data_IF_101668034145
#
_entry.id   IF_101668034145
#
_cell.length_a   1.000
_cell.length_b   1.000
_cell.length_c   1.000
_cell.angle_alpha   90.00
_cell.angle_beta   90.00
_cell.angle_gamma   90.00
#
_symmetry.space_group_name_H-M   'P 1'
#
loop_
_entity.id
_entity.type
_entity.pdbx_description
1 polymer ?
#
# COMPACT_ATOMS: atom_id res chain seq x y z
N UNK A 1 37.49 -6.59 -6.70
CA UNK A 1 37.88 -5.15 -5.84
C UNK A 1 39.73 -5.20 -5.03
N UNK A 2 39.57 -5.88 -4.18
CA UNK A 2 41.18 -6.58 -3.81
C UNK A 2 42.40 -6.33 -4.74
N UNK A 3 42.37 -7.46 -5.70
CA UNK A 3 43.38 -8.05 -6.66
C UNK A 3 43.24 -6.42 -7.85
N UNK A 4 42.44 -5.98 -7.98
CA UNK A 4 42.02 -4.60 -8.83
C UNK A 4 43.06 -2.96 -8.18
N UNK A 5 42.37 -2.92 -7.22
CA UNK A 5 43.72 -1.99 -6.34
C UNK A 5 45.29 -2.38 -5.77
N UNK A 6 45.56 -3.72 -6.26
CA UNK A 6 46.93 -4.15 -6.37
C UNK A 6 47.96 -3.68 -7.58
N UNK A 7 47.09 -3.87 -8.76
CA UNK A 7 46.78 -3.60 -10.19
C UNK A 7 47.38 -1.83 -10.10
N UNK A 8 46.04 -1.31 -9.68
CA UNK A 8 46.15 -0.05 -10.04
C UNK A 8 47.38 0.77 -9.23
N UNK A 9 47.72 0.30 -8.09
CA UNK A 9 49.08 0.92 -7.18
C UNK A 9 50.61 0.70 -8.04
N UNK A 10 50.53 -0.63 -8.47
CA UNK A 10 51.70 -1.07 -9.39
C UNK A 10 51.35 -0.15 -10.77
N UNK A 11 50.59 0.33 -11.11
CA UNK A 11 50.31 0.91 -12.41
C UNK A 11 50.68 2.63 -11.44
N UNK A 12 50.20 2.90 -10.99
CA UNK A 12 50.99 4.11 -10.32
C UNK A 12 52.60 4.52 -9.57
N UNK A 13 52.94 3.37 -8.74
CA UNK A 13 54.62 3.03 -8.97
C UNK A 13 54.97 3.11 -10.26
N UNK A 14 54.78 2.80 -11.41
CA UNK A 14 55.42 2.14 -12.52
C UNK A 14 55.21 3.83 -13.47
N UNK A 15 54.17 4.58 -13.01
CA UNK A 15 54.10 6.07 -13.78
C UNK A 15 54.59 6.95 -13.13
N UNK A 16 55.23 6.97 -11.36
CA UNK A 16 55.78 7.29 -10.82
C UNK A 16 57.37 7.51 -11.28
N UNK A 17 57.97 6.39 -11.22
CA UNK A 17 59.63 5.79 -11.46
C UNK A 17 59.68 6.24 -12.88
N UNK A 18 58.53 6.16 -14.25
CA UNK A 18 58.68 6.96 -15.34
C UNK A 18 58.79 8.72 -15.11
N UNK A 19 58.36 8.99 -14.20
CA UNK A 19 57.83 10.59 -13.90
C UNK A 19 59.45 11.22 -13.38
N UNK A 20 60.14 10.23 -12.41
CA UNK A 20 61.25 10.41 -12.13
C UNK A 20 62.28 10.02 -13.14
N UNK A 21 62.18 9.35 -13.85
CA UNK A 21 63.71 9.38 -15.22
C UNK A 21 63.64 10.27 -16.46
N UNK A 22 62.20 11.40 -16.39
CA UNK A 22 61.73 12.39 -17.04
C UNK A 22 62.56 13.63 -16.05
N UNK A 23 62.26 13.75 -14.99
CA UNK A 23 62.59 15.22 -14.75
C UNK A 23 64.42 14.87 -14.45
N UNK A 24 64.83 13.57 -14.08
CA UNK A 24 66.05 13.17 -13.80
C UNK A 24 67.46 13.68 -15.03
N UNK A 25 66.61 14.17 -16.17
CA UNK A 25 67.87 14.45 -17.03
C UNK A 25 67.63 15.38 -17.49
N UNK A 26 67.56 16.76 -16.42
CA UNK A 26 67.54 17.60 -16.72
C UNK A 26 68.45 18.56 -16.14
N UNK A 27 69.29 18.14 -14.92
CA UNK A 27 70.17 18.74 -14.02
C UNK A 27 71.52 18.07 -14.03
N UNK A 28 72.32 18.43 -15.10
CA UNK A 28 74.15 18.62 -14.55
C UNK A 28 74.64 19.40 -15.24
N UNK A 29 74.40 20.31 -15.01
CA UNK A 29 75.44 21.23 -15.80
C UNK A 29 75.12 22.89 -14.77
N UNK A 30 75.10 22.91 -13.51
CA UNK A 30 75.34 23.41 -12.40
C UNK A 30 75.89 24.00 -10.81
N UNK A 31 77.44 23.23 -11.08
CA UNK A 31 78.33 22.85 -9.89
C UNK A 31 79.77 23.13 -10.87
N UNK A 32 79.65 24.39 -11.20
CA UNK A 32 80.91 24.86 -11.62
C UNK A 32 81.32 26.46 -11.55
N UNK A 33 82.39 27.36 -11.22
CA UNK A 33 82.36 28.48 -11.24
C UNK A 33 81.30 29.08 -10.47
N UNK A 34 80.88 29.06 -8.94
CA UNK A 34 81.22 30.01 -8.51
C UNK A 34 82.11 30.53 -7.54
N UNK A 35 82.66 31.45 -8.21
CA UNK A 35 83.81 32.42 -7.40
C UNK A 35 84.34 33.40 -8.33
N UNK A 36 84.60 34.99 -7.61
CA UNK A 36 85.04 35.68 -8.27
C UNK A 36 84.32 36.47 -9.31
N UNK A 37 83.53 37.46 -9.20
CA UNK A 37 83.48 38.54 -10.48
C UNK A 37 83.95 39.88 -9.82
N UNK A 38 84.34 40.85 -10.75
CA UNK A 38 85.76 41.65 -10.56
C UNK A 38 85.38 42.74 -9.41
N UNK A 39 86.48 43.06 -8.66
CA UNK A 39 87.16 44.61 -9.12
C UNK A 39 88.39 44.48 -8.42
N UNK A 40 89.12 45.53 -8.96
CA UNK A 40 90.48 45.63 -8.64
C UNK A 40 92.04 45.49 -9.01
N UNK A 41 92.19 46.50 -10.14
CA UNK A 41 93.66 46.42 -10.81
C UNK A 41 94.62 45.37 -11.43
N UNK A 42 95.16 46.03 -12.37
CA UNK A 42 96.63 45.76 -13.05
C UNK A 42 97.25 44.98 -13.43
N UNK A 43 96.90 45.17 -15.31
CA UNK A 43 98.00 45.03 -15.86
C UNK A 43 98.21 43.62 -16.90
N UNK A 44 99.38 43.23 -17.60
CA UNK A 44 99.16 42.30 -18.72
C UNK A 44 100.83 42.17 -19.02
N UNK A 45 101.45 41.46 -20.02
CA UNK A 45 100.67 40.82 -21.29
C UNK A 45 100.96 39.73 -21.67
N UNK A 46 100.79 39.23 -23.13
CA UNK A 46 101.27 38.75 -24.16
C UNK A 46 100.90 37.00 -24.31
N UNK A 47 100.77 36.52 -25.74
CA UNK A 47 100.82 37.28 -26.85
C UNK A 47 99.91 36.39 -28.14
N UNK A 48 99.67 36.57 -29.05
CA UNK A 48 99.90 35.63 -30.59
C UNK A 48 99.70 34.45 -30.74
N UNK A 49 99.05 33.52 -31.29
CA UNK A 49 98.53 34.18 -33.12
C UNK A 49 97.61 33.60 -33.41
N UNK A 50 97.11 34.25 -34.94
CA UNK A 50 96.52 33.76 -35.69
C UNK A 50 96.81 31.86 -36.29
N UNK A 51 95.77 31.18 -36.84
CA UNK A 51 95.43 31.13 -38.14
C UNK A 51 93.90 30.15 -38.27
N UNK A 52 94.10 29.98 -39.50
CA UNK A 52 92.58 29.07 -39.83
C UNK A 52 93.18 28.29 -40.53
N UNK A 53 91.89 26.72 -40.88
CA UNK A 53 91.70 25.96 -42.06
C UNK A 53 92.13 24.23 -41.54
N UNK A 54 91.39 24.06 -42.60
CA UNK A 54 91.57 21.62 -42.78
C UNK A 54 90.64 21.72 -41.56
N UNK A 55 89.92 20.63 -41.95
CA UNK A 55 89.04 19.76 -42.92
C UNK A 55 88.19 19.04 -42.87
N UNK A 56 87.28 18.80 -42.87
CA UNK A 56 86.34 17.50 -43.08
C UNK A 56 87.27 15.85 -42.61
N UNK A 57 86.70 14.92 -41.49
CA UNK A 57 86.23 13.60 -41.70
C UNK A 57 85.02 13.68 -41.11
N UNK A 58 84.27 12.47 -41.77
CA UNK A 58 82.41 12.46 -42.01
C UNK A 58 82.29 11.25 -41.43
N UNK A 59 82.03 11.24 -39.79
CA UNK A 59 81.61 10.41 -39.29
C UNK A 59 80.00 10.29 -38.78
N UNK A 60 79.43 9.08 -39.39
CA UNK A 60 78.19 9.10 -39.48
C UNK A 60 77.26 8.34 -39.02
N UNK A 61 76.55 9.73 -38.16
CA UNK A 61 75.55 9.15 -36.71
C UNK A 61 74.22 9.67 -37.13
N UNK A 62 73.45 8.38 -36.92
CA UNK A 62 71.92 9.17 -37.54
C UNK A 62 71.19 8.99 -36.25
N UNK A 63 70.74 10.40 -36.14
CA UNK A 63 69.57 11.03 -35.45
C UNK A 63 68.14 9.91 -35.45
N UNK A 64 68.02 9.26 -34.63
CA UNK A 64 66.93 8.32 -34.91
C UNK A 64 65.78 9.00 -34.33
N UNK A 65 64.89 9.35 -34.91
CA UNK A 65 63.16 9.96 -34.50
C UNK A 65 62.49 9.22 -33.10
N UNK A 66 62.34 9.91 -32.03
CA UNK A 66 61.72 9.03 -30.91
C UNK A 66 60.21 10.01 -30.51
N UNK A 67 59.82 10.94 -31.53
CA UNK A 67 58.76 11.67 -31.27
C UNK A 67 57.33 10.42 -31.20
N UNK A 68 57.19 9.33 -31.94
CA UNK A 68 56.36 8.77 -31.92
C UNK A 68 55.22 7.75 -30.63
N UNK A 69 56.69 6.89 -30.06
CA UNK A 69 56.32 6.55 -28.85
C UNK A 69 55.83 7.45 -28.22
N UNK A 70 56.26 8.81 -27.39
CA UNK A 70 55.99 9.90 -26.55
C UNK A 70 54.11 9.87 -27.04
N UNK A 71 53.75 9.98 -28.59
CA UNK A 71 52.80 10.20 -28.98
C UNK A 71 51.81 8.80 -28.49
N UNK A 72 51.78 8.02 -28.81
CA UNK A 72 51.57 6.66 -28.67
C UNK A 72 51.14 6.85 -26.75
N UNK A 73 52.01 6.86 -25.63
CA UNK A 73 51.70 6.87 -24.48
C UNK A 73 50.60 8.11 -24.12
N UNK A 74 50.80 8.92 -24.95
CA UNK A 74 50.05 10.24 -24.74
C UNK A 74 48.66 9.35 -25.16
N UNK A 75 48.41 8.84 -26.09
CA UNK A 75 46.77 8.32 -26.48
C UNK A 75 46.65 7.41 -25.91
N UNK A 76 47.79 6.49 -25.15
CA UNK A 76 46.88 5.51 -24.35
C UNK A 76 46.56 6.27 -22.93
N UNK A 77 47.54 6.93 -22.64
CA UNK A 77 46.80 7.71 -21.29
C UNK A 77 45.78 8.08 -21.20
N UNK A 78 45.52 9.45 -22.10
CA UNK A 78 44.19 9.94 -22.95
C UNK A 78 43.06 8.98 -22.58
N UNK A 79 43.02 7.45 -23.14
CA UNK A 79 41.91 7.05 -23.18
C UNK A 79 41.81 5.77 -22.06
N UNK A 80 42.78 6.10 -21.59
CA UNK A 80 42.56 5.28 -19.63
C UNK A 80 42.01 6.31 -18.68
N UNK A 81 42.45 8.06 -19.10
CA UNK A 81 42.08 9.05 -18.13
C UNK A 81 40.45 8.88 -18.86
N UNK A 82 40.11 8.66 -20.27
CA UNK A 82 38.57 8.74 -21.10
C UNK A 82 37.68 7.64 -19.97
N UNK A 83 38.17 6.47 -20.26
CA UNK A 83 37.79 5.39 -19.07
C UNK A 83 37.32 5.77 -17.55
N UNK A 84 38.61 5.98 -17.22
CA UNK A 84 38.38 6.56 -15.43
C UNK A 84 37.03 7.51 -15.65
N UNK A 85 37.29 8.10 -16.53
CA UNK A 85 36.16 9.35 -16.35
C UNK A 85 34.58 8.57 -16.64
N UNK A 86 34.19 7.71 -17.26
CA UNK A 86 33.16 7.19 -17.97
C UNK A 86 32.71 6.19 -16.80
N UNK A 87 33.74 5.70 -15.92
CA UNK A 87 33.75 4.97 -15.02
C UNK A 87 32.91 5.34 -13.60
N UNK A 88 33.37 7.01 -13.20
CA UNK A 88 33.08 7.71 -12.57
C UNK A 88 31.46 8.34 -13.20
N UNK A 89 31.46 8.40 -14.26
CA UNK A 89 30.03 9.21 -14.78
C UNK A 89 28.88 7.61 -14.44
N UNK A 90 29.35 6.74 -14.51
CA UNK A 90 28.48 5.39 -14.68
C UNK A 90 28.44 5.36 -13.52
N UNK A 91 29.24 4.77 -12.20
CA UNK A 91 28.95 4.82 -10.93
C UNK A 91 28.11 5.92 -10.23
N UNK A 92 28.39 7.00 -11.10
CA UNK A 92 27.06 8.53 -10.23
C UNK A 92 25.72 7.78 -11.18
N UNK A 93 25.75 7.53 -12.47
CA UNK A 93 24.59 7.49 -12.58
C UNK A 93 23.77 6.00 -12.30
N UNK A 94 24.55 5.17 -12.05
CA UNK A 94 24.02 4.03 -11.69
C UNK A 94 23.68 4.47 -9.89
N UNK A 95 24.07 5.01 -9.00
CA UNK A 95 24.00 5.76 -7.76
C UNK A 95 22.73 6.17 -7.73
N UNK A 96 22.52 7.29 -8.83
CA UNK A 96 21.38 8.30 -8.85
C UNK A 96 20.01 7.27 -9.28
N UNK A 97 20.26 6.34 -10.25
CA UNK A 97 18.98 5.47 -10.54
C UNK A 97 18.86 4.64 -9.10
N UNK A 98 19.80 4.07 -8.79
CA UNK A 98 19.37 3.62 -6.98
C UNK A 98 18.55 4.46 -6.05
N UNK A 99 19.29 5.40 -5.85
CA UNK A 99 18.99 6.51 -5.22
C UNK A 99 17.64 6.85 -5.54
N UNK A 100 16.98 6.86 -6.28
CA UNK A 100 15.67 7.58 -7.38
C UNK A 100 14.81 6.10 -7.07
N UNK A 101 15.28 5.00 -7.16
CA UNK A 101 14.31 3.69 -7.08
C UNK A 101 14.29 3.47 -5.04
N UNK A 102 15.09 3.67 -4.67
CA UNK A 102 15.07 3.39 -3.02
C UNK A 102 13.88 4.89 -2.71
N UNK A 103 14.13 5.62 -3.19
CA UNK A 103 13.26 6.85 -2.91
C UNK A 103 11.68 6.65 -3.55
N UNK A 104 11.43 5.95 -4.51
CA UNK A 104 9.99 5.28 -5.34
C UNK A 104 9.46 4.40 -4.33
N UNK A 105 10.47 3.37 -3.80
CA UNK A 105 10.22 2.38 -2.83
C UNK A 105 9.46 2.70 -1.48
N UNK A 106 10.40 3.69 -1.33
CA UNK A 106 9.74 4.55 0.26
C UNK A 106 8.83 4.76 0.09
N UNK A 107 8.97 5.85 -1.05
CA UNK A 107 7.40 6.38 -1.29
C UNK A 107 5.79 5.52 -1.11
N UNK A 108 5.83 4.47 -2.16
CA UNK A 108 5.30 3.48 -2.02
C UNK A 108 4.47 2.45 -0.56
N UNK A 109 5.79 2.62 -0.06
CA UNK A 109 5.94 1.79 1.24
C UNK A 109 4.55 2.52 2.02
N UNK A 110 5.53 4.18 2.57
CA UNK A 110 4.66 5.02 2.79
C UNK A 110 3.35 5.61 2.81
N UNK A 111 3.30 4.85 1.25
CA UNK A 111 1.99 5.33 0.79
C UNK A 111 0.75 3.83 1.36
N UNK A 112 1.49 2.51 1.39
CA UNK A 112 0.93 1.67 1.48
C UNK A 112 0.72 1.63 3.34
N UNK A 113 1.43 2.13 4.40
CA UNK A 113 1.63 2.11 5.83
C UNK A 113 0.24 3.43 5.77
N UNK A 114 0.04 4.38 4.95
CA UNK A 114 -1.14 5.67 5.04
C UNK A 114 -2.17 4.52 5.09
N UNK A 115 -2.28 4.01 4.11
CA UNK A 115 -3.61 3.27 3.22
C UNK A 115 -3.98 1.97 4.61
N UNK A 116 -2.93 1.69 5.19
CA UNK A 116 -3.32 0.71 6.38
C UNK A 116 -3.12 1.51 8.03
N UNK A 117 -2.62 2.66 7.76
CA UNK A 117 -3.15 3.40 9.47
C UNK A 117 -4.30 4.41 9.26
N UNK A 118 -5.00 3.80 9.67
CA UNK A 118 -6.79 4.10 9.94
C UNK A 118 -7.64 3.52 9.32
N UNK A 119 -7.43 1.94 9.41
CA UNK A 119 -8.29 0.84 8.78
C UNK A 119 -8.77 0.38 9.97
N UNK A 120 -8.24 0.65 11.31
CA UNK A 120 -8.84 0.51 12.32
C UNK A 120 -9.59 1.51 12.95
N UNK A 121 -10.86 1.10 12.99
CA UNK A 121 -11.89 2.16 13.23
C UNK A 121 -12.70 1.47 13.77
N UNK A 122 -13.29 1.83 15.23
CA UNK A 122 -14.20 1.39 16.07
C UNK A 122 -14.44 2.25 17.40
N UNK A 123 -15.73 2.49 17.63
CA UNK A 123 -16.30 3.00 18.52
C UNK A 123 -17.45 2.37 19.71
N UNK A 124 -17.29 2.51 21.03
CA UNK A 124 -18.60 2.21 21.55
C UNK A 124 -18.75 3.28 22.67
N UNK A 125 -20.35 3.64 22.63
CA UNK A 125 -20.89 4.79 23.50
C UNK A 125 -22.04 4.23 24.68
N UNK A 126 -22.09 5.22 25.70
CA UNK A 126 -23.93 5.18 26.26
C UNK A 126 -23.83 6.61 26.32
N UNK A 127 -25.23 6.35 26.61
CA UNK A 127 -26.00 7.57 26.06
C UNK A 127 -25.89 8.68 27.42
N UNK A 128 -26.12 8.02 28.65
CA UNK A 128 -25.18 9.03 29.57
C UNK A 128 -23.70 8.98 30.03
N UNK A 129 -23.57 9.89 30.53
CA UNK A 129 -22.17 10.25 30.71
C UNK A 129 -21.71 9.36 32.70
N UNK A 130 -22.87 10.40 33.38
CA UNK A 130 -23.00 9.64 34.98
C UNK A 130 -24.04 9.74 35.20
N UNK A 131 -24.73 8.91 36.49
CA UNK A 131 -25.67 9.07 37.08
C UNK A 131 -26.59 8.29 36.64
N UNK A 132 -28.24 8.62 36.45
CA UNK A 132 -29.36 7.30 36.34
C UNK A 132 -30.60 8.13 35.79
N UNK A 133 -30.93 7.74 34.67
CA UNK A 133 -32.02 8.85 34.40
C UNK A 133 -32.85 7.99 33.02
N UNK A 134 -33.64 9.16 32.37
CA UNK A 134 -34.29 8.63 31.32
C UNK A 134 -33.83 9.67 30.00
N UNK A 135 -33.87 9.02 28.82
CA UNK A 135 -33.73 9.99 27.51
C UNK A 135 -35.27 9.86 26.28
N UNK A 136 -35.67 11.13 26.64
CA UNK A 136 -37.24 10.97 26.23
C UNK A 136 -37.68 10.93 27.20
N UNK A 137 -39.14 11.01 26.81
CA UNK A 137 -39.41 10.78 25.65
C UNK A 137 -39.05 12.50 24.94
N UNK A 138 -39.60 12.32 23.45
CA UNK A 138 -39.33 13.29 22.43
C UNK A 138 -40.06 13.17 21.50
N UNK A 139 -41.15 14.57 21.60
CA UNK A 139 -42.45 14.95 20.63
C UNK A 139 -41.83 15.17 19.28
N UNK A 140 -40.14 15.22 18.69
CA UNK A 140 -40.29 15.44 17.06
C UNK A 140 -38.88 14.15 17.01
N UNK A 141 -38.33 13.88 15.87
CA UNK A 141 -37.34 13.28 15.69
C UNK A 141 -36.43 14.07 15.69
N UNK A 142 -35.11 12.89 16.68
CA UNK A 142 -34.26 13.30 17.37
C UNK A 142 -33.18 12.13 17.35
N UNK A 143 -31.51 12.73 16.90
CA UNK A 143 -30.44 12.25 16.74
C UNK A 143 -29.81 11.80 18.23
N UNK A 144 -29.65 10.85 18.41
CA UNK A 144 -29.33 10.50 20.00
C UNK A 144 -28.04 10.42 19.98
N UNK A 145 -27.68 11.45 21.34
CA UNK A 145 -26.15 11.48 21.00
C UNK A 145 -25.52 11.50 22.55
N UNK A 146 -24.76 9.90 21.99
CA UNK A 146 -24.17 9.00 23.36
C UNK A 146 -22.91 10.11 24.15
N UNK A 147 -23.10 10.50 24.91
CA UNK A 147 -22.20 11.14 25.59
C UNK A 147 -20.81 10.43 26.33
N UNK A 148 -20.71 9.44 26.62
CA UNK A 148 -19.92 8.70 27.38
C UNK A 148 -19.64 7.77 26.32
N UNK A 149 -17.97 8.09 26.32
CA UNK A 149 -17.37 7.40 24.71
C UNK A 149 -16.49 6.73 25.53
N UNK A 150 -16.40 5.16 25.53
CA UNK A 150 -15.83 3.71 26.17
C UNK A 150 -14.31 3.61 24.65
N UNK A 151 -14.96 3.84 23.68
CA UNK A 151 -13.79 3.47 23.00
C UNK A 151 -14.35 4.99 21.55
N UNK A 152 -13.20 5.21 20.61
CA UNK A 152 -13.25 5.91 19.36
C UNK A 152 -11.96 5.98 18.69
N UNK A 153 -11.82 4.77 17.93
CA UNK A 153 -10.19 4.22 17.23
C UNK A 153 -10.57 4.74 15.73
N UNK A 154 -10.11 5.67 15.59
CA UNK A 154 -10.31 6.64 14.05
C UNK A 154 -10.56 8.07 14.40
N UNK A 155 -11.53 8.44 15.57
CA UNK A 155 -12.50 9.25 16.31
C UNK A 155 -13.20 9.70 15.17
N UNK A 156 -13.92 8.43 14.42
CA UNK A 156 -14.77 8.45 13.20
C UNK A 156 -16.35 8.81 14.38
N UNK A 157 -16.37 8.74 15.52
CA UNK A 157 -17.68 8.71 16.11
C UNK A 157 -17.36 10.21 16.79
N UNK A 158 -18.48 11.06 16.49
CA UNK A 158 -18.74 12.69 17.08
C UNK A 158 -19.58 12.81 18.83
N UNK A 159 -19.14 12.77 19.33
CA UNK A 159 -19.91 12.67 20.56
C UNK A 159 -20.69 13.88 20.88
N UNK A 160 -20.79 14.89 19.88
CA UNK A 160 -21.66 16.01 20.26
C UNK A 160 -22.67 16.30 19.25
N UNK A 161 -22.77 15.38 18.06
CA UNK A 161 -23.81 15.36 16.83
C UNK A 161 -24.32 13.79 17.06
N UNK A 162 -23.88 12.70 18.06
CA UNK A 162 -24.29 11.08 17.93
C UNK A 162 -24.05 10.59 16.15
N UNK A 163 -23.28 11.27 15.11
CA UNK A 163 -22.49 10.71 14.60
C UNK A 163 -21.62 10.00 14.16
N UNK A 164 -21.87 9.08 13.79
CA UNK A 164 -20.22 8.40 13.16
C UNK A 164 -20.48 8.63 11.67
N UNK A 165 -19.15 9.52 11.07
CA UNK A 165 -18.62 9.26 9.44
C UNK A 165 -17.35 8.45 9.32
N UNK A 166 -17.94 7.96 7.94
CA UNK A 166 -17.02 6.92 7.58
C UNK A 166 -16.08 7.87 7.23
N UNK A 167 -14.55 7.26 7.62
CA UNK A 167 -13.41 7.59 7.27
C UNK A 167 -12.59 7.20 6.22
N UNK A 168 -13.00 5.93 5.51
CA UNK A 168 -12.83 4.78 4.47
C UNK A 168 -13.96 4.35 3.55
N UNK A 169 -13.77 3.56 2.73
CA UNK A 169 -14.52 3.03 2.26
C UNK A 169 -14.58 1.74 3.12
N UNK A 170 -15.85 1.05 3.31
CA UNK A 170 -15.50 -0.04 3.62
C UNK A 170 -16.82 -1.05 4.53
N UNK A 171 -16.70 -1.77 5.32
CA UNK A 171 -17.66 -2.95 5.83
C UNK A 171 -17.71 -2.79 7.41
N UNK A 172 -18.62 -1.86 7.71
CA UNK A 172 -18.92 -1.79 9.28
C UNK A 172 -20.32 -1.93 10.11
N UNK A 173 -20.20 -3.26 11.03
CA UNK A 173 -21.08 -3.50 11.94
C UNK A 173 -21.04 -2.60 12.84
N UNK A 174 -22.96 -2.01 12.71
CA UNK A 174 -23.33 -1.01 13.78
C UNK A 174 -24.24 -2.55 14.86
N UNK A 175 -24.25 -1.65 16.30
CA UNK A 175 -25.12 -2.69 17.15
C UNK A 175 -26.13 -1.43 18.38
N UNK A 176 -27.24 -1.18 18.27
CA UNK A 176 -27.89 -1.03 19.15
C UNK A 176 -28.32 -1.39 20.44
N UNK A 177 -28.35 -0.95 21.47
CA UNK A 177 -29.27 -1.46 22.87
C UNK A 177 -29.93 -0.43 23.53
N UNK A 178 -31.32 -0.56 23.60
CA UNK A 178 -32.33 0.32 24.28
C UNK A 178 -32.69 -0.30 25.77
N UNK A 179 -32.31 0.55 26.87
CA UNK A 179 -33.28 -0.14 27.97
C UNK A 179 -34.43 1.10 28.64
N UNK A 180 -35.33 0.29 28.29
CA UNK A 180 -36.81 1.17 28.61
C UNK A 180 -37.73 1.03 30.11
N UNK A 181 -38.09 1.67 30.04
CA UNK A 181 -39.75 1.47 31.10
C UNK A 181 -41.34 1.29 30.64
N UNK A 182 -41.70 0.78 31.14
CA UNK A 182 -43.01 0.01 30.55
C UNK A 182 -44.13 1.22 30.89
N UNK A 183 -44.99 2.01 29.63
CA UNK A 183 -45.59 3.10 29.39
C UNK A 183 -45.62 3.96 28.69
N UNK A 184 -44.28 3.67 28.08
CA UNK A 184 -43.95 4.53 27.04
C UNK A 184 -43.28 3.40 26.05
N UNK A 185 -43.26 3.79 24.79
CA UNK A 185 -42.37 3.14 23.36
C UNK A 185 -41.02 3.59 23.82
N UNK A 186 -40.32 2.23 23.45
CA UNK A 186 -38.99 2.36 23.26
C UNK A 186 -38.09 2.00 21.95
N UNK A 187 -37.65 3.20 21.48
CA UNK A 187 -37.19 2.74 19.91
C UNK A 187 -35.57 3.34 20.31
N UNK A 188 -34.94 2.66 19.37
CA UNK A 188 -33.98 3.56 18.40
C UNK A 188 -33.79 3.58 16.58
N UNK A 189 -33.62 4.03 15.92
CA UNK A 189 -33.68 3.77 14.42
C UNK A 189 -31.85 3.95 14.43
N UNK A 190 -31.67 2.71 13.65
CA UNK A 190 -30.02 3.28 12.74
C UNK A 190 -30.10 3.44 11.73
N UNK A 191 -29.69 4.92 11.43
CA UNK A 191 -30.12 5.70 10.01
C UNK A 191 -28.44 5.28 9.09
N UNK A 192 -29.02 5.60 8.14
CA UNK A 192 -27.74 5.81 7.28
C UNK A 192 -28.04 6.91 6.38
N UNK A 193 -27.44 7.96 6.04
CA UNK A 193 -27.55 9.43 5.25
C UNK A 193 -29.19 10.02 5.35
N UNK A 194 -29.39 9.42 6.26
CA UNK A 194 -31.17 9.75 6.08
C UNK A 194 -32.12 8.91 5.94
N UNK A 195 -31.90 7.99 5.60
CA UNK A 195 -32.64 6.46 5.42
C UNK A 195 -32.11 5.79 6.40
N UNK A 196 -33.66 5.04 7.19
CA UNK A 196 -33.72 3.61 7.77
C UNK A 196 -33.19 2.75 7.51
N UNK A 197 -32.20 2.00 8.08
CA UNK A 197 -32.08 0.79 8.13
C UNK A 197 -32.68 -0.33 8.81
N UNK A 198 -32.53 -0.44 10.21
CA UNK A 198 -33.00 -1.24 10.82
C UNK A 198 -33.14 -0.91 12.80
N UNK A 199 -34.37 -0.94 13.20
CA UNK A 199 -34.99 -0.28 14.63
C UNK A 199 -34.54 -1.21 15.32
N UNK A 200 -34.67 -0.86 17.12
CA UNK A 200 -34.54 -1.69 17.94
C UNK A 200 -35.58 -1.33 19.34
N UNK A 201 -36.72 -1.72 18.81
CA UNK A 201 -38.23 -1.47 19.23
C UNK A 201 -38.42 -2.71 20.41
N UNK A 202 -38.96 -1.94 21.60
CA UNK A 202 -39.64 -2.75 22.26
C UNK A 202 -40.78 -1.50 23.13
N UNK A 203 -41.84 -2.12 23.18
CA UNK A 203 -43.21 -1.44 23.93
C UNK A 203 -43.99 -2.36 24.77
N UNK A 204 -44.27 -2.10 26.09
CA UNK A 204 -44.35 -2.99 26.88
C UNK A 204 -45.60 -2.26 28.30
N UNK A 205 -46.89 -2.19 28.34
CA UNK A 205 -47.66 -1.54 29.47
C UNK A 205 -46.92 -1.12 30.85
N UNK A 206 -46.02 -2.05 31.42
CA UNK A 206 -45.91 -1.89 32.74
C UNK A 206 -44.22 -2.68 32.81
N UNK A 207 -43.53 -2.25 33.68
CA UNK A 207 -42.31 -2.93 34.11
C UNK A 207 -40.75 -2.36 33.52
N UNK A 208 -40.10 -3.62 33.07
CA UNK A 208 -38.44 -2.85 32.30
C UNK A 208 -38.49 -4.03 31.35
N UNK A 209 -37.89 -3.19 30.05
CA UNK A 209 -38.03 -3.58 28.76
C UNK A 209 -36.77 -3.53 27.81
N UNK A 210 -36.16 -4.52 28.03
CA UNK A 210 -34.83 -4.27 26.89
C UNK A 210 -35.11 -4.40 25.17
N UNK A 211 -34.89 -4.21 24.22
CA UNK A 211 -34.72 -3.98 22.85
C UNK A 211 -33.09 -3.74 22.09
N UNK A 212 -32.60 -4.62 21.28
CA UNK A 212 -31.15 -4.32 20.78
C UNK A 212 -31.84 -4.78 19.15
N UNK A 213 -30.94 -4.15 18.14
CA UNK A 213 -30.90 -4.96 16.86
C UNK A 213 -29.69 -3.99 16.11
N UNK A 214 -28.86 -4.37 14.85
CA UNK A 214 -27.83 -4.30 14.28
C UNK A 214 -27.58 -4.91 12.94
N UNK A 215 -27.06 -4.24 12.16
CA UNK A 215 -26.56 -4.33 10.58
C UNK A 215 -24.88 -4.10 10.48
N UNK A 216 -25.07 -4.85 9.18
CA UNK A 216 -23.56 -5.09 8.65
C UNK A 216 -23.59 -3.69 7.36
N UNK A 217 -23.36 -2.73 7.57
CA UNK A 217 -23.38 -1.95 6.66
C UNK A 217 -21.92 -2.07 5.71
N UNK A 218 -22.12 -1.89 4.31
CA UNK A 218 -21.05 -1.59 3.21
C UNK A 218 -21.23 0.74 3.17
N UNK A 219 -20.06 0.94 3.48
CA UNK A 219 -19.97 2.69 3.75
C UNK A 219 -18.92 3.17 2.79
N UNK A 220 -19.36 4.28 2.13
CA UNK A 220 -18.20 4.83 1.22
C UNK A 220 -17.51 6.04 2.27
N UNK A 221 -16.86 6.49 1.78
CA UNK A 221 -15.97 7.66 2.49
C UNK A 221 -16.75 9.04 2.29
N UNK A 222 -16.87 9.52 4.00
CA UNK A 222 -18.18 10.76 3.99
C UNK A 222 -19.59 10.41 4.63
N UNK A 223 -19.63 8.74 4.31
CA UNK A 223 -21.35 8.31 4.60
C UNK A 223 -21.23 8.72 5.81
N UNK A 224 -22.57 8.91 6.59
CA UNK A 224 -22.92 9.15 7.98
C UNK A 224 -23.94 8.41 8.57
N UNK A 225 -23.63 7.57 9.91
CA UNK A 225 -24.23 6.86 10.52
C UNK A 225 -24.61 7.20 11.89
N UNK A 226 -26.02 6.67 12.31
CA UNK A 226 -26.30 7.23 13.34
C UNK A 226 -27.46 6.93 14.56
N UNK A 227 -27.89 7.22 15.47
CA UNK A 227 -28.90 6.56 15.73
C UNK A 227 -30.02 7.75 16.47
N UNK A 228 -31.37 7.46 15.17
CA UNK A 228 -32.47 8.47 15.61
C UNK A 228 -33.69 7.85 16.42
N UNK A 229 -34.66 8.28 17.07
CA UNK A 229 -35.98 8.10 17.69
C UNK A 229 -36.44 8.97 16.59
N UNK A 230 -37.12 8.06 15.88
CA UNK A 230 -37.80 9.03 14.18
C UNK A 230 -39.35 8.56 14.46
N UNK A 231 -39.96 9.32 13.45
CA UNK A 231 -41.66 9.09 12.88
C UNK A 231 -42.18 9.63 11.34
N UNK A 232 -41.24 9.00 10.51
CA UNK A 232 -41.10 9.23 9.10
C UNK A 232 -41.55 10.43 8.25
N UNK A 233 -40.65 10.68 7.81
CA UNK A 233 -40.67 11.20 6.08
C UNK A 233 -39.58 11.06 5.41
N UNK A 234 -39.67 10.35 4.23
CA UNK A 234 -38.74 10.54 3.25
C UNK A 234 -38.45 12.07 2.11
N UNK A 235 -36.93 12.12 1.61
CA UNK A 235 -36.82 12.98 1.05
C UNK A 235 -36.29 12.36 -0.44
N UNK A 236 -35.87 12.77 -1.69
CA UNK A 236 -34.93 13.30 -2.27
C UNK A 236 -35.23 14.34 -3.44
N UNK A 237 -34.36 14.67 -4.00
CA UNK A 237 -33.65 15.59 -5.06
C UNK A 237 -33.20 14.98 -6.25
N UNK A 238 -33.33 15.51 -7.52
CA UNK A 238 -32.21 15.32 -8.78
C UNK A 238 -32.24 16.17 -9.91
N UNK A 239 -31.24 16.25 -10.41
CA UNK A 239 -30.90 17.16 -11.87
C UNK A 239 -29.73 17.17 -12.56
N UNK A 240 -29.67 17.25 -13.44
CA UNK A 240 -28.80 17.35 -14.62
C UNK A 240 -27.71 16.60 -15.33
N UNK A 241 -27.22 16.89 -16.24
CA UNK A 241 -26.11 15.98 -16.95
C UNK A 241 -25.17 16.56 -18.37
N UNK A 242 -25.09 15.60 -19.73
CA UNK A 242 -23.72 15.82 -19.69
C UNK A 242 -23.21 16.45 -20.87
N UNK A 243 -22.51 16.76 -21.64
CA UNK A 243 -21.05 15.90 -21.93
C UNK A 243 -19.51 16.38 -22.24
N UNK A 244 -18.48 15.44 -22.40
CA UNK A 244 -17.39 14.51 -23.42
C UNK A 244 -16.63 16.22 -23.86
N UNK A 245 -15.09 15.85 -23.85
CA UNK A 245 -14.58 15.60 -25.35
C UNK A 245 -13.49 14.95 -25.37
N UNK A 246 -12.94 14.74 -26.59
CA UNK A 246 -11.56 13.64 -26.90
C UNK A 246 -10.28 13.75 -27.79
N UNK A 247 -9.33 13.18 -27.74
CA UNK A 247 -8.43 13.13 -28.48
C UNK A 247 -7.26 13.85 -29.14
N UNK A 248 -5.97 13.99 -29.74
CA UNK A 248 -5.54 13.18 -30.53
C UNK A 248 -3.68 13.35 -30.81
N UNK A 249 -2.52 12.46 -30.71
CA UNK A 249 -1.50 12.58 -31.27
C UNK A 249 -0.56 13.84 -31.57
N UNK A 250 0.72 13.50 -32.33
CA UNK A 250 1.40 12.10 -32.64
C UNK A 250 3.31 12.37 -33.04
N UNK A 251 4.02 11.34 -33.25
CA UNK A 251 5.22 10.71 -33.47
C UNK A 251 6.22 11.84 -34.76
N UNK A 252 7.77 11.90 -34.87
CA UNK A 252 8.86 11.20 -34.30
C UNK A 252 9.91 11.18 -34.72
N UNK A 253 11.51 11.23 -33.92
CA UNK A 253 12.80 11.27 -35.03
C UNK A 253 13.91 12.41 -35.76
N UNK A 254 15.06 12.14 -36.28
CA UNK A 254 15.69 10.66 -36.27
C UNK A 254 17.62 11.73 -36.19
N UNK A 255 18.23 10.20 -36.07
CA UNK A 255 19.64 10.21 -36.90
C UNK A 255 20.93 11.14 -37.31
N UNK A 256 22.25 11.02 -37.43
CA UNK A 256 23.47 10.06 -37.41
C UNK A 256 24.52 10.80 -38.18
N UNK A 257 25.75 10.52 -37.58
CA UNK A 257 26.77 9.76 -38.68
C UNK A 257 28.43 9.89 -37.75
N UNK A 258 29.33 9.15 -38.72
CA UNK A 258 30.49 8.70 -38.55
C UNK A 258 31.86 9.07 -39.47
N UNK A 259 33.02 8.85 -38.66
CA UNK A 259 34.47 8.22 -39.81
C UNK A 259 35.44 7.36 -39.29
N UNK A 260 36.06 6.56 -40.17
CA UNK A 260 37.63 6.39 -39.47
C UNK A 260 38.47 5.91 -40.51
N UNK A 261 39.79 5.64 -40.86
CA UNK A 261 40.81 4.71 -39.42
C UNK A 261 42.20 5.12 -40.59
N UNK A 262 42.90 4.22 -39.86
CA UNK A 262 44.34 3.83 -40.56
C UNK A 262 45.33 4.09 -40.57
N UNK A 263 46.73 4.32 -40.27
CA UNK A 263 47.66 2.80 -39.71
C UNK A 263 48.73 1.77 -40.10
N UNK A 264 49.48 1.86 -39.20
CA UNK A 264 50.86 1.11 -40.02
C UNK A 264 51.41 0.11 -38.63
N UNK A 265 52.38 -0.99 -38.85
CA UNK A 265 52.58 -1.79 -37.63
C UNK A 265 54.42 -1.50 -37.29
N UNK A 266 54.30 -1.31 -35.56
CA UNK A 266 54.82 -2.80 -34.99
C UNK A 266 54.74 -2.35 -33.76
N UNK A 267 55.30 -1.28 -33.07
CA UNK A 267 54.56 -0.74 -31.29
C UNK A 267 53.41 -0.51 -31.46
N UNK A 268 52.52 -0.42 -32.42
CA UNK A 268 50.71 -0.76 -32.43
C UNK A 268 50.62 -1.91 -32.62
N UNK A 269 51.41 -2.62 -32.54
CA UNK A 269 50.69 -4.38 -32.52
C UNK A 269 50.60 -4.46 -31.08
N UNK A 270 51.52 -4.37 -30.48
CA UNK A 270 50.75 -4.42 -29.31
C UNK A 270 50.40 -3.82 -28.33
N UNK A 271 50.45 -1.78 -29.07
CA UNK A 271 49.21 -1.46 -28.40
C UNK A 271 47.84 -1.59 -29.08
N UNK A 272 47.68 -2.21 -30.37
CA UNK A 272 46.63 -2.72 -30.33
C UNK A 272 46.11 -3.60 -29.69
N UNK A 273 46.75 -4.38 -29.09
CA UNK A 273 46.54 -5.42 -28.33
C UNK A 273 45.97 -5.09 -27.01
N UNK A 274 46.63 -4.14 -26.44
CA UNK A 274 46.66 -3.54 -25.27
C UNK A 274 44.43 -3.11 -25.66
N UNK A 275 44.52 -2.05 -26.50
CA UNK A 275 44.02 -1.28 -27.04
C UNK A 275 42.17 -2.06 -27.17
N UNK A 276 42.78 -3.12 -27.86
CA UNK A 276 41.73 -4.89 -28.35
C UNK A 276 41.20 -5.08 -26.92
N UNK A 277 42.24 -5.25 -25.77
CA UNK A 277 41.64 -5.44 -24.45
C UNK A 277 40.74 -4.77 -23.69
N UNK A 278 41.53 -3.01 -23.90
CA UNK A 278 40.41 -1.99 -23.10
C UNK A 278 39.41 -1.64 -24.14
N UNK A 279 39.06 -2.20 -25.00
CA UNK A 279 38.03 -2.29 -25.65
C UNK A 279 36.64 -3.14 -25.73
N UNK A 280 37.38 -4.72 -25.18
CA UNK A 280 36.76 -6.03 -24.56
C UNK A 280 36.68 -5.55 -23.38
N UNK A 281 37.26 -4.68 -22.47
CA UNK A 281 36.47 -4.69 -21.38
C UNK A 281 35.67 -3.66 -21.11
N UNK A 282 35.83 -2.56 -21.66
CA UNK A 282 34.45 -1.68 -22.37
C UNK A 282 33.26 -2.11 -23.02
N UNK A 283 33.03 -3.44 -23.75
CA UNK A 283 31.87 -4.22 -23.98
C UNK A 283 31.92 -4.94 -22.96
N UNK A 284 32.47 -5.90 -22.29
CA UNK A 284 32.09 -6.39 -20.77
C UNK A 284 31.58 -5.70 -20.15
N UNK A 285 32.22 -4.43 -19.79
CA UNK A 285 31.64 -3.56 -18.78
C UNK A 285 29.87 -2.92 -19.24
N UNK A 286 29.84 -2.59 -20.65
CA UNK A 286 28.36 -2.26 -21.08
C UNK A 286 27.63 -3.20 -20.86
N UNK A 287 28.02 -4.53 -21.45
CA UNK A 287 27.16 -5.76 -21.25
C UNK A 287 26.76 -6.68 -19.65
N UNK A 288 27.92 -6.42 -19.17
CA UNK A 288 27.65 -6.39 -17.18
C UNK A 288 26.11 -5.25 -16.86
N UNK A 289 26.25 -3.84 -17.24
CA UNK A 289 25.83 -3.02 -16.88
C UNK A 289 24.40 -3.18 -17.33
N UNK A 290 24.05 -3.77 -18.53
CA UNK A 290 23.10 -4.61 -19.52
C UNK A 290 22.24 -5.28 -19.06
N UNK A 291 23.47 -6.42 -18.52
CA UNK A 291 22.71 -7.03 -17.54
C UNK A 291 22.17 -6.92 -15.65
N UNK A 292 22.45 -6.19 -15.28
CA UNK A 292 22.36 -5.88 -14.48
C UNK A 292 21.32 -5.35 -14.06
N UNK A 293 20.96 -4.35 -15.24
CA UNK A 293 19.59 -3.11 -15.03
C UNK A 293 18.23 -4.47 -16.01
N UNK A 294 18.74 -5.31 -16.60
CA UNK A 294 17.72 -6.31 -17.17
C UNK A 294 17.29 -7.17 -15.94
N UNK A 295 17.74 -7.57 -14.45
CA UNK A 295 18.34 -8.33 -13.71
C UNK A 295 16.98 -7.71 -12.81
N UNK A 296 17.31 -6.13 -12.25
CA UNK A 296 16.86 -5.20 -11.51
C UNK A 296 15.12 -4.86 -11.96
N UNK A 297 15.22 -4.88 -13.18
CA UNK A 297 13.79 -4.55 -14.04
C UNK A 297 13.12 -5.32 -13.97
N UNK A 298 13.34 -7.49 -14.18
CA UNK A 298 13.06 -8.27 -14.14
C UNK A 298 12.50 -8.50 -12.39
N UNK A 299 12.80 -7.61 -11.84
CA UNK A 299 12.92 -8.02 -10.35
C UNK A 299 11.68 -7.03 -9.47
N UNK A 300 12.14 -6.25 -10.41
CA UNK A 300 10.59 -4.65 -10.58
C UNK A 300 9.43 -5.44 -10.48
N UNK A 301 9.62 -6.10 -11.92
CA UNK A 301 8.35 -6.85 -12.19
C UNK A 301 8.07 -7.87 -11.32
N UNK A 302 8.78 -8.98 -10.90
CA UNK A 302 7.88 -9.93 -9.79
C UNK A 302 7.35 -9.50 -8.54
N UNK A 303 8.37 -8.45 -8.50
CA UNK A 303 7.74 -7.68 -6.75
C UNK A 303 6.44 -6.87 -6.91
N UNK A 304 6.01 -6.23 -8.30
CA UNK A 304 4.85 -5.35 -8.71
C UNK A 304 3.78 -6.52 -8.79
N UNK A 305 4.54 -7.87 -9.41
CA UNK A 305 3.47 -9.02 -9.70
C UNK A 305 2.58 -9.53 -8.24
N UNK A 306 3.67 -10.13 -7.09
CA UNK A 306 3.28 -10.52 -5.99
C UNK A 306 2.51 -9.39 -4.72
N UNK A 307 2.99 -7.74 -5.11
CA UNK A 307 2.04 -6.79 -4.62
C UNK A 307 0.22 -6.97 -5.26
N UNK A 308 0.33 -7.22 -6.29
CA UNK A 308 -0.99 -7.30 -7.00
C UNK A 308 -1.90 -8.61 -6.74
N UNK A 309 -1.05 -10.13 -6.53
CA UNK A 309 -1.75 -10.77 -6.07
C UNK A 309 -2.23 -10.68 -4.72
N UNK A 310 -1.16 -10.38 -3.28
CA UNK A 310 -1.83 -10.00 -2.04
C UNK A 310 -2.45 -8.67 -1.77
N UNK A 311 -2.71 -7.90 -2.86
CA UNK A 311 -3.79 -7.27 -2.97
C UNK A 311 -4.91 -7.81 -3.15
N UNK A 312 -4.99 -9.32 -4.42
CA UNK A 312 -6.07 -9.92 -4.79
C UNK A 312 -6.60 -10.92 -3.29
N UNK A 313 -5.07 -11.73 -2.73
CA UNK A 313 -5.98 -12.04 -1.63
C UNK A 313 -6.78 -11.86 -0.50
N UNK A 314 -6.41 -10.63 -0.23
CA UNK A 314 -6.65 -9.49 0.71
C UNK A 314 -8.17 -9.37 0.49
N UNK A 315 -8.18 -8.98 -0.90
CA UNK A 315 -10.13 -8.58 -1.39
C UNK A 315 -10.59 -9.81 -0.95
N UNK A 316 -10.22 -10.90 -1.43
CA UNK A 316 -10.60 -12.82 -1.71
C UNK A 316 -11.41 -12.89 -0.23
N UNK A 317 -10.41 -12.37 0.71
CA UNK A 317 -10.89 -12.41 2.82
C UNK A 317 -11.82 -11.58 2.98
N UNK A 318 -12.29 -10.43 2.73
CA UNK A 318 -13.20 -9.85 2.83
C UNK A 318 -14.41 -10.13 2.83
N UNK A 319 -15.11 -11.22 4.15
CA UNK A 319 -16.57 -11.80 4.01
C UNK A 319 -17.53 -11.07 5.53
N UNK A 320 -18.68 -10.40 4.49
CA UNK A 320 -19.70 -10.31 5.45
C UNK A 320 -21.00 -10.16 4.73
N UNK A 321 -22.00 -10.33 5.76
CA UNK A 321 -23.34 -10.10 5.04
C UNK A 321 -24.29 -9.64 6.36
N UNK A 322 -25.36 -9.03 5.86
CA UNK A 322 -26.67 -8.70 6.75
C UNK A 322 -27.54 -8.90 6.25
N UNK A 323 -29.17 -8.76 6.57
CA UNK A 323 -30.29 -9.21 5.76
C UNK A 323 -31.37 -8.89 7.04
N UNK A 324 -32.64 -8.93 6.44
CA UNK A 324 -34.11 -8.47 6.98
C UNK A 324 -34.89 -9.45 6.73
N UNK A 325 -35.64 -9.99 7.56
CA UNK A 325 -36.76 -11.40 7.13
C UNK A 325 -37.52 -11.17 6.04
N UNK A 326 -38.16 -9.97 5.75
CA UNK A 326 -38.98 -9.34 4.18
C UNK A 326 -38.39 -8.28 3.67
N UNK A 327 -38.53 -8.53 2.39
CA UNK A 327 -38.23 -7.78 1.50
C UNK A 327 -39.00 -6.58 0.75
N UNK A 328 -40.60 -6.85 1.45
CA UNK A 328 -41.68 -5.83 1.17
C UNK A 328 -42.91 -6.24 1.81
N UNK A 329 -43.64 -5.55 2.54
CA UNK A 329 -45.24 -6.04 2.96
C UNK A 329 -44.75 -5.93 4.53
N UNK A 330 -45.52 -7.00 5.11
CA UNK A 330 -46.04 -6.75 6.47
C UNK A 330 -46.48 -8.04 7.15
N UNK A 331 -46.17 -9.05 8.33
CA UNK A 331 -47.03 -9.49 8.69
C UNK A 331 -46.19 -10.70 9.61
N UNK A 332 -47.03 -11.70 9.80
CA UNK A 332 -46.63 -12.84 10.58
C UNK A 332 -45.79 -13.74 10.05
N UNK A 333 -44.78 -14.63 10.63
CA UNK A 333 -43.91 -15.67 10.03
C UNK A 333 -44.18 -16.70 11.38
N UNK A 334 -45.52 -17.75 11.37
CA UNK A 334 -45.83 -18.83 11.85
C UNK A 334 -47.07 -18.26 13.14
N UNK A 335 -47.56 -19.23 13.61
CA UNK A 335 -46.77 -20.69 14.09
C UNK A 335 -47.00 -21.87 12.88
N UNK A 336 -45.66 -22.18 12.72
CA UNK A 336 -45.69 -23.96 12.02
C UNK A 336 -45.97 -24.92 13.22
N UNK A 337 -46.19 -26.46 12.85
CA UNK A 337 -46.16 -27.46 13.53
C UNK A 337 -44.83 -27.88 13.82
N UNK A 338 -43.96 -27.84 12.85
CA UNK A 338 -42.52 -28.16 12.60
C UNK A 338 -41.47 -26.85 12.73
N UNK A 339 -40.59 -26.84 13.09
CA UNK A 339 -39.14 -26.05 13.12
C UNK A 339 -39.04 -25.80 11.34
N UNK A 340 -38.59 -25.15 10.89
CA UNK A 340 -38.27 -24.39 9.97
C UNK A 340 -37.27 -23.20 9.58
N UNK A 341 -36.67 -23.64 8.43
CA UNK A 341 -35.12 -22.31 8.03
C UNK A 341 -36.34 -21.35 8.04
N UNK A 342 -35.47 -20.06 8.39
CA UNK A 342 -36.11 -18.70 8.15
C UNK A 342 -35.05 -17.78 6.58
N UNK A 343 -35.69 -17.60 5.90
CA UNK A 343 -35.07 -16.89 4.55
C UNK A 343 -34.82 -15.24 4.75
N UNK A 344 -34.10 -14.72 4.83
CA UNK A 344 -33.84 -13.19 5.20
C UNK A 344 -34.37 -12.63 3.51
N UNK A 345 -34.86 -12.31 3.35
CA UNK A 345 -34.80 -11.72 2.05
C UNK A 345 -34.41 -10.48 1.45
N UNK A 346 -34.10 -9.84 2.75
CA UNK A 346 -33.84 -8.43 2.23
C UNK A 346 -32.82 -8.24 2.34
N UNK A 347 -31.58 -8.05 1.22
CA UNK A 347 -30.38 -8.44 1.37
C UNK A 347 -30.03 -7.19 1.30
N UNK A 348 -29.08 -6.15 2.44
CA UNK A 348 -28.25 -4.91 3.10
C UNK A 348 -27.00 -5.31 2.45
N UNK A 349 -26.23 -6.36 2.36
CA UNK A 349 -24.85 -6.42 2.48
C UNK A 349 -24.18 -7.86 2.23
N UNK A 350 -23.97 -8.68 1.41
CA UNK A 350 -23.00 -9.94 0.84
C UNK A 350 -22.08 -10.13 0.21
N UNK A 351 -20.93 -9.52 1.09
CA UNK A 351 -19.27 -9.37 0.29
C UNK A 351 -18.71 -11.17 0.55
N UNK A 352 -18.13 -11.37 -0.80
CA UNK A 352 -18.05 -12.70 -0.71
C UNK A 352 -18.85 -13.76 -1.43
N UNK A 353 -20.40 -13.24 -1.25
CA UNK A 353 -21.70 -13.58 -1.56
C UNK A 353 -21.60 -14.81 -0.85
N UNK A 354 -21.65 -15.27 0.36
CA UNK A 354 -21.44 -16.39 0.94
C UNK A 354 -23.07 -16.51 1.59
N UNK A 355 -23.08 -15.27 1.93
CA UNK A 355 -25.14 -15.31 1.74
C UNK A 355 -26.58 -16.21 0.76
N UNK A 356 -27.01 -17.21 0.97
CA UNK A 356 -27.94 -17.56 -0.17
C UNK A 356 -29.54 -16.45 0.72
N UNK A 357 -30.30 -15.69 -0.27
CA UNK A 357 -31.28 -15.17 0.60
C UNK A 357 -32.56 -16.10 -0.05
N UNK A 358 -32.26 -17.13 -1.03
CA UNK A 358 -33.32 -17.81 -1.28
C UNK A 358 -33.62 -19.08 -0.33
N UNK A 359 -32.37 -19.57 0.05
CA UNK A 359 -32.19 -20.95 1.32
C UNK A 359 -32.00 -20.52 2.52
N UNK A 360 -31.98 -19.16 2.48
CA UNK A 360 -31.72 -18.58 4.13
C UNK A 360 -29.98 -19.19 4.97
N UNK A 361 -29.24 -19.78 4.04
CA UNK A 361 -28.00 -20.14 4.56
C UNK A 361 -26.77 -19.42 4.30
N UNK A 362 -25.97 -19.40 5.07
CA UNK A 362 -24.90 -18.75 4.96
C UNK A 362 -24.05 -20.05 5.15
N UNK A 363 -22.67 -20.36 3.74
CA UNK A 363 -21.87 -21.07 3.27
C UNK A 363 -20.48 -20.57 3.75
N UNK A 364 -19.52 -20.95 4.46
CA UNK A 364 -18.15 -20.33 4.90
C UNK A 364 -17.79 -20.74 3.44
N UNK A 365 -16.77 -20.06 2.50
CA UNK A 365 -16.12 -20.27 1.59
C UNK A 365 -14.18 -19.74 1.81
N UNK A 366 -13.73 -19.41 3.52
CA UNK A 366 -12.97 -19.77 4.02
C UNK A 366 -12.84 -20.40 5.53
N UNK A 367 -11.65 -20.74 5.63
CA UNK A 367 -11.64 -21.26 7.08
C UNK A 367 -11.32 -19.92 8.11
N UNK A 368 -11.98 -19.95 9.07
CA UNK A 368 -11.73 -18.43 10.21
C UNK A 368 -12.61 -18.39 11.19
N UNK A 369 -12.41 -17.50 12.19
CA UNK A 369 -13.33 -17.41 12.82
C UNK A 369 -14.50 -16.07 12.44
N UNK A 370 -15.43 -16.48 12.70
CA UNK A 370 -16.89 -15.51 11.92
C UNK A 370 -17.80 -15.31 13.03
N UNK A 371 -17.95 -14.00 13.56
CA UNK A 371 -19.17 -13.30 14.06
C UNK A 371 -20.85 -13.65 13.58
N UNK A 372 -21.73 -14.44 14.20
CA UNK A 372 -22.75 -14.24 13.52
C UNK A 372 -23.23 -13.36 14.72
N UNK A 373 -25.16 -12.83 14.86
CA UNK A 373 -26.01 -12.30 15.32
C UNK A 373 -27.41 -12.70 14.57
N UNK A 374 -28.15 -12.44 15.64
CA UNK A 374 -29.96 -12.72 15.02
C UNK A 374 -30.68 -12.01 16.05
N UNK A 375 -31.42 -10.94 15.43
CA UNK A 375 -32.88 -11.09 15.92
C UNK A 375 -33.77 -11.50 15.94
N UNK A 376 -34.49 -11.50 16.82
CA UNK A 376 -36.40 -12.39 16.78
C UNK A 376 -37.33 -11.78 17.65
N UNK A 377 -38.16 -10.82 16.69
CA UNK A 377 -39.10 -10.33 17.06
C UNK A 377 -40.64 -10.63 16.94
N UNK A 378 -41.25 -10.73 17.68
CA UNK A 378 -42.82 -10.67 17.77
C UNK A 378 -43.72 -10.16 18.45
N UNK A 379 -45.04 -10.54 18.21
CA UNK A 379 -46.22 -10.37 19.25
C UNK A 379 -46.81 -11.13 19.73
N UNK A 380 -47.14 -11.11 21.17
CA UNK A 380 -47.47 -11.79 21.81
C UNK A 380 -49.41 -12.29 21.81
N UNK A 381 -49.73 -13.51 22.14
CA UNK A 381 -49.12 -14.36 23.27
C UNK A 381 -48.58 -15.50 22.53
N UNK A 382 -48.47 -15.61 21.18
CA UNK A 382 -47.14 -16.70 21.20
C UNK A 382 -45.79 -16.17 21.03
N UNK A 383 -44.98 -16.90 21.35
CA UNK A 383 -43.62 -16.51 21.92
C UNK A 383 -42.91 -16.53 20.26
N UNK A 384 -41.67 -16.15 20.48
CA UNK A 384 -40.88 -15.96 19.21
C UNK A 384 -39.77 -16.97 19.52
N UNK A 385 -38.96 -16.86 18.73
CA UNK A 385 -37.60 -17.28 18.67
C UNK A 385 -36.88 -17.16 17.10
N UNK A 386 -35.42 -17.26 17.11
CA UNK A 386 -34.54 -17.39 15.97
C UNK A 386 -33.50 -17.84 16.32
N UNK A 387 -33.11 -19.61 15.65
CA UNK A 387 -32.49 -19.93 16.52
C UNK A 387 -31.31 -20.30 15.69
N UNK A 388 -29.77 -19.73 15.84
CA UNK A 388 -28.56 -20.38 14.78
C UNK A 388 -28.37 -21.78 15.15
N UNK A 389 -28.03 -22.04 13.59
CA UNK A 389 -27.70 -23.42 13.22
C UNK A 389 -26.71 -23.40 12.64
N UNK A 390 -25.42 -24.47 13.24
CA UNK A 390 -24.81 -24.56 12.69
C UNK A 390 -24.54 -26.16 12.10
N UNK A 391 -24.20 -26.44 10.20
CA UNK A 391 -24.71 -27.80 10.34
C UNK A 391 -25.26 -28.95 10.94
N UNK A 392 -26.92 -28.27 10.55
CA UNK A 392 -27.73 -29.34 11.27
C UNK A 392 -28.18 -29.40 12.78
N UNK A 393 -27.51 -28.37 13.89
CA UNK A 393 -27.26 -28.54 15.07
C UNK A 393 -27.47 -27.15 15.63
N UNK A 394 -28.95 -26.89 16.20
CA UNK A 394 -28.98 -25.51 17.12
C UNK A 394 -27.41 -25.36 17.91
N UNK A 395 -26.83 -24.19 17.66
CA UNK A 395 -26.29 -24.14 18.83
C UNK A 395 -26.61 -22.54 19.88
N UNK A 396 -27.04 -21.85 19.35
CA UNK A 396 -27.68 -20.68 20.15
C UNK A 396 -29.36 -20.00 19.89
N UNK A 397 -30.17 -20.56 20.84
CA UNK A 397 -31.60 -19.59 20.62
C UNK A 397 -31.65 -17.91 21.08
N UNK A 398 -32.40 -17.23 20.31
CA UNK A 398 -33.05 -16.17 20.77
C UNK A 398 -34.06 -16.13 20.70
N UNK A 399 -35.13 -16.00 22.29
CA UNK A 399 -36.25 -15.98 22.77
C UNK A 399 -37.12 -15.36 23.49
N UNK A 400 -38.33 -14.80 23.58
CA UNK A 400 -39.19 -14.13 24.16
C UNK A 400 -40.30 -14.73 24.36
N UNK A 401 -41.23 -14.55 24.97
CA UNK A 401 -42.71 -14.95 25.50
C UNK A 401 -43.06 -14.21 26.69
N UNK A 402 -44.00 -13.54 26.17
CA UNK A 402 -44.96 -12.63 27.09
C UNK A 402 -46.13 -12.67 26.81
N UNK A 403 -47.61 -13.17 27.57
CA UNK A 403 -49.15 -13.17 27.38
C UNK A 403 -49.54 -12.02 26.72
N UNK A 404 -48.48 -10.86 26.52
CA UNK A 404 -49.00 -9.50 25.82
C UNK A 404 -47.99 -8.72 25.16
N UNK A 405 -48.64 -7.68 24.72
CA UNK A 405 -47.58 -6.64 24.37
C UNK A 405 -46.13 -7.68 23.04
N UNK A 406 -45.30 -6.85 22.90
CA UNK A 406 -44.34 -6.63 21.66
C UNK A 406 -42.85 -7.64 22.94
N UNK A 407 -42.60 -8.75 21.57
CA UNK A 407 -41.52 -9.52 22.18
C UNK A 407 -40.63 -8.87 21.11
N UNK A 408 -38.90 -8.31 22.20
CA UNK A 408 -37.92 -8.36 20.98
C UNK A 408 -36.85 -8.94 21.85
N UNK A 409 -35.87 -9.89 21.35
CA UNK A 409 -34.84 -10.39 21.74
C UNK A 409 -33.59 -10.65 20.74
N UNK A 410 -32.04 -10.47 20.57
CA UNK A 410 -31.36 -10.92 19.88
C UNK A 410 -30.69 -11.57 20.97
N UNK A 411 -29.32 -12.57 19.99
CA UNK A 411 -28.19 -13.18 20.55
C UNK A 411 -27.11 -12.95 19.80
N UNK A 412 -26.11 -13.70 19.34
CA UNK A 412 -25.08 -13.85 19.05
C UNK A 412 -23.78 -14.70 19.55
N UNK A 413 -22.90 -15.44 18.60
CA UNK A 413 -21.86 -16.36 18.72
C UNK A 413 -20.35 -15.68 18.10
N UNK A 414 -19.78 -16.29 18.20
CA UNK A 414 -18.29 -16.55 17.49
C UNK A 414 -18.16 -18.36 16.89
N UNK A 415 -17.97 -18.59 15.51
CA UNK A 415 -18.02 -20.14 15.34
C UNK A 415 -16.38 -19.70 14.67
N UNK A 416 -15.62 -20.55 15.12
CA UNK A 416 -14.80 -21.56 14.26
C UNK A 416 -15.42 -22.16 12.74
N UNK A 417 -15.06 -21.54 11.86
CA UNK A 417 -15.60 -22.61 10.45
C UNK A 417 -14.63 -23.19 9.41
N UNK A 418 -14.80 -24.30 8.94
CA UNK A 418 -13.89 -24.89 8.04
C UNK A 418 -14.57 -24.50 6.56
N UNK A 419 -14.26 -24.55 5.49
CA UNK A 419 -14.70 -24.44 4.58
C UNK A 419 -15.59 -25.06 3.54
N UNK A 420 -17.20 -24.83 3.33
CA UNK A 420 -18.21 -25.29 3.65
C UNK A 420 -19.20 -26.14 4.75
N UNK A 421 -18.73 -25.30 5.71
CA UNK A 421 -19.38 -25.25 6.93
C UNK A 421 -21.14 -24.26 6.52
N UNK A 422 -21.63 -24.88 7.24
CA UNK A 422 -23.17 -24.24 6.73
C UNK A 422 -24.07 -23.26 8.41
N UNK A 423 -24.01 -22.10 8.05
CA UNK A 423 -24.77 -21.43 9.33
C UNK A 423 -26.26 -20.70 8.73
N UNK A 424 -27.43 -20.95 9.12
CA UNK A 424 -28.22 -20.53 9.10
C UNK A 424 -29.43 -20.18 10.06
N UNK A 425 -30.37 -19.76 10.22
CA UNK A 425 -31.16 -19.53 11.65
C UNK A 425 -32.79 -20.03 11.14
N UNK A 426 -33.29 -20.95 12.36
CA UNK A 426 -34.38 -21.46 12.29
C UNK A 426 -35.36 -20.90 13.07
N UNK A 427 -36.47 -20.81 12.88
CA UNK A 427 -37.73 -20.96 13.74
C UNK A 427 -38.07 -22.07 14.62
N UNK A 428 -38.39 -22.31 15.70
CA UNK A 428 -38.54 -23.62 16.58
C UNK A 428 -40.32 -23.71 16.38
N UNK A 429 -40.56 -24.80 16.06
CA UNK A 429 -41.88 -25.38 16.33
C UNK A 429 -43.28 -24.26 17.16
N UNK A 430 -44.18 -24.12 16.97
CA UNK A 430 -45.10 -23.25 18.01
C UNK A 430 -44.45 -21.89 17.82
N UNK A 431 -43.62 -21.15 17.62
CA UNK A 431 -42.97 -20.05 17.81
C UNK A 431 -43.60 -18.96 16.43
N UNK A 432 -43.43 -17.93 16.38
CA UNK A 432 -44.37 -16.96 15.51
C UNK A 432 -43.38 -15.53 15.83
N UNK A 433 -42.64 -14.92 14.57
CA UNK A 433 -42.56 -13.71 14.65
C UNK A 433 -42.87 -12.68 13.46
N UNK A 434 -42.95 -11.22 13.67
CA UNK A 434 -43.73 -10.46 13.05
C UNK A 434 -42.40 -9.59 12.51
N UNK A 435 -42.81 -8.79 11.14
CA UNK A 435 -41.97 -8.13 10.62
C UNK A 435 -42.67 -7.16 9.51
N UNK A 436 -41.98 -6.14 9.42
CA UNK A 436 -43.11 -5.24 8.48
C UNK A 436 -41.34 -4.15 8.16
N UNK A 437 -41.91 -2.58 7.15
CA UNK A 437 -40.89 -1.99 6.58
C UNK A 437 -39.51 -1.93 7.84
N UNK A 438 -39.81 -2.03 9.18
CA UNK A 438 -39.03 -1.23 9.97
C UNK A 438 -37.49 -2.32 10.30
N UNK A 439 -37.51 -3.25 9.55
CA UNK A 439 -36.70 -4.99 9.37
C UNK A 439 -36.39 -5.18 10.99
N UNK A 440 -37.48 -5.83 12.09
CA UNK A 440 -37.07 -5.78 13.06
C UNK A 440 -36.49 -7.29 13.43
N UNK A 441 -36.81 -8.15 12.12
CA UNK A 441 -35.88 -9.30 12.76
C UNK A 441 -34.34 -9.33 11.41
N UNK A 442 -33.25 -9.53 12.00
CA UNK A 442 -32.06 -9.22 11.62
C UNK A 442 -31.36 -10.60 11.40
N UNK A 443 -30.55 -11.03 10.34
CA UNK A 443 -29.51 -12.25 10.33
C UNK A 443 -28.21 -11.68 9.82
N UNK A 444 -26.96 -11.51 10.90
CA UNK A 444 -25.88 -11.02 10.09
C UNK A 444 -25.00 -11.79 10.60
N UNK A 445 -23.48 -11.79 9.69
CA UNK A 445 -22.13 -12.54 10.59
C UNK A 445 -21.32 -11.94 9.03
N UNK A 446 -19.96 -12.23 9.56
CA UNK A 446 -18.68 -11.66 8.83
C UNK A 446 -17.72 -12.48 9.59
N UNK A 447 -16.79 -12.06 9.05
CA UNK A 447 -15.33 -12.78 8.80
C UNK A 447 -14.27 -11.96 10.38
N UNK A 448 -13.96 -12.53 11.39
CA UNK A 448 -13.32 -11.87 12.17
C UNK A 448 -11.79 -11.39 11.75
N UNK A 449 -11.70 -12.97 11.28
CA UNK A 449 -10.06 -13.19 10.85
C UNK A 449 -10.21 -14.64 9.80
N UNK A 450 -9.50 -14.37 9.30
CA UNK A 450 -9.00 -15.87 8.45
C UNK A 450 -8.10 -17.19 9.33
N UNK A 451 -8.23 -18.12 9.35
CA UNK A 451 -7.45 -19.27 9.77
C UNK A 451 -6.62 -19.95 8.79
N UNK A 452 -4.94 -20.43 9.18
CA UNK A 452 -4.54 -20.69 8.40
C UNK A 452 -4.49 -22.65 9.10
#
# INVERSE_FOLDING_TARGET
MKALVCILLLLETFVFVVQQQVDGGLNENEISQQISSEDGRQNPPQTDTLRAEASTDRQQYCDLGFPDIYASLRELTATVTEQKENIRALETQLRDEMNKKDEEISSQVEELRKENRGREIAFSASVMESGEGYTGPFTTEITLTYKKVFTNIGNAYNPITGVFTAPLKGAYMFRVSVHGHGGTTSAADIMKNGKHVVIAYANQAQGVLNSSNGVVLILEFGDVVYNEISQQISSEDGRQNPPQTDTLRAEASTDRQQYCDLGIPDIHAALRELTATVTEQKENIRALETQLRDEMNKKNEEISSQVEELRKENRDREIAFSASLMESGEGDIGPFTTTITLTYRNVFTNIGNAYNPITGIFTAPLKGAYMFRVSAFGIGPTAASADIVKNGKIVIASYNNQAQNVLNSSNGVVFILEVGDVVYVTLYSGRRIYDNQYNHNTFSGFLLFPLR
#
